data_IF_411085069973
#
_entry.id   IF_411085069973
#
_cell.length_a   1.000
_cell.length_b   1.000
_cell.length_c   1.000
_cell.angle_alpha   90.00
_cell.angle_beta   90.00
_cell.angle_gamma   90.00
#
_symmetry.space_group_name_H-M   'P 1'
#
loop_
_entity.id
_entity.type
_entity.pdbx_description
1 polymer ?
#
# COMPACT_ATOMS: atom_id res chain seq x y z
N UNK A 1 10.06 -16.55 -47.07
CA UNK A 1 8.91 -17.74 -46.54
C UNK A 1 9.74 -18.23 -45.86
N UNK A 2 9.61 -18.15 -44.50
CA UNK A 2 9.66 -19.06 -43.14
C UNK A 2 11.04 -20.33 -43.71
N UNK A 3 11.53 -20.20 -42.14
CA UNK A 3 11.92 -21.05 -40.87
C UNK A 3 13.20 -20.26 -40.50
N UNK A 4 12.51 -19.66 -38.72
CA UNK A 4 12.56 -20.94 -37.09
C UNK A 4 13.87 -21.40 -37.51
N UNK A 5 14.38 -20.86 -36.40
CA UNK A 5 15.57 -21.00 -35.91
C UNK A 5 16.06 -20.07 -34.35
N UNK A 6 15.01 -20.03 -33.26
CA UNK A 6 15.44 -20.74 -31.95
C UNK A 6 17.01 -20.60 -31.95
N UNK A 7 17.25 -19.56 -31.03
CA UNK A 7 17.87 -19.13 -30.02
C UNK A 7 17.55 -19.82 -28.67
N UNK A 8 17.87 -20.87 -28.05
CA UNK A 8 17.78 -21.43 -26.70
C UNK A 8 18.82 -20.88 -26.73
N UNK A 9 18.83 -19.95 -25.34
CA UNK A 9 19.99 -19.61 -24.44
C UNK A 9 19.56 -21.06 -23.17
N UNK A 10 20.26 -21.95 -23.11
CA UNK A 10 20.20 -22.97 -22.20
C UNK A 10 20.84 -22.64 -20.75
N UNK A 11 20.04 -21.76 -20.03
CA UNK A 11 20.47 -21.22 -18.87
C UNK A 11 19.68 -22.29 -17.87
N UNK A 12 21.20 -22.98 -17.53
CA UNK A 12 20.95 -24.23 -16.70
C UNK A 12 20.22 -23.76 -15.56
N UNK A 13 18.84 -24.80 -15.51
CA UNK A 13 18.46 -25.25 -14.00
C UNK A 13 17.40 -23.95 -13.13
N UNK A 14 16.78 -22.95 -13.81
CA UNK A 14 15.82 -21.93 -13.01
C UNK A 14 14.75 -22.22 -13.94
N UNK A 15 14.02 -22.78 -13.53
CA UNK A 15 12.29 -22.61 -13.93
C UNK A 15 11.76 -21.19 -13.84
N UNK A 16 11.83 -20.49 -14.96
CA UNK A 16 11.57 -19.27 -15.07
C UNK A 16 9.72 -19.41 -14.88
N UNK A 17 9.16 -19.21 -13.84
CA UNK A 17 8.04 -19.47 -13.84
C UNK A 17 7.12 -18.72 -14.14
N UNK A 18 7.05 -18.50 -16.27
CA UNK A 18 5.38 -17.71 -16.53
C UNK A 18 4.40 -17.62 -16.07
N UNK A 19 4.02 -18.75 -14.87
CA UNK A 19 2.90 -18.39 -14.10
C UNK A 19 3.04 -16.92 -13.33
N UNK A 20 3.67 -16.45 -12.99
CA UNK A 20 4.25 -15.11 -12.43
C UNK A 20 3.53 -13.89 -13.57
N UNK A 21 3.43 -13.77 -14.95
CA UNK A 21 2.98 -12.37 -15.79
C UNK A 21 1.55 -12.68 -15.62
N UNK A 22 0.61 -13.94 -15.36
CA UNK A 22 -0.38 -13.95 -15.68
C UNK A 22 -1.06 -13.87 -14.39
N UNK A 23 -0.39 -14.52 -13.58
CA UNK A 23 -1.40 -13.42 -12.35
C UNK A 23 -0.95 -12.29 -12.06
N UNK A 24 0.63 -11.62 -12.41
CA UNK A 24 0.18 -10.62 -12.03
C UNK A 24 -0.48 -9.41 -13.34
N UNK A 25 -0.93 -9.99 -14.28
CA UNK A 25 -1.79 -9.24 -15.26
C UNK A 25 -3.06 -9.12 -14.30
N UNK A 26 -3.36 -10.50 -14.18
CA UNK A 26 -4.63 -10.45 -13.44
C UNK A 26 -5.10 -9.69 -12.12
N UNK A 27 -3.87 -9.91 -11.40
CA UNK A 27 -3.65 -8.72 -9.99
C UNK A 27 -3.30 -7.31 -10.45
N UNK A 28 -3.10 -6.97 -12.14
CA UNK A 28 -3.02 -5.59 -12.38
C UNK A 28 -4.70 -5.52 -12.18
N UNK A 29 -5.01 -6.29 -12.92
CA UNK A 29 -6.80 -6.33 -13.58
C UNK A 29 -7.77 -5.75 -12.22
N UNK A 30 -7.40 -6.88 -11.07
CA UNK A 30 -8.08 -6.29 -9.72
C UNK A 30 -7.85 -5.03 -9.07
N UNK A 31 -6.30 -5.11 -8.96
CA UNK A 31 -5.76 -3.10 -8.78
C UNK A 31 -6.53 -2.28 -9.47
N UNK A 32 -6.44 -2.47 -10.88
CA UNK A 32 -7.41 -1.39 -11.53
C UNK A 32 -8.83 -1.23 -10.91
N UNK A 33 -8.79 -2.58 -10.91
CA UNK A 33 -10.54 -2.54 -10.09
C UNK A 33 -10.90 -1.51 -8.79
N UNK A 34 -9.92 -2.19 -7.97
CA UNK A 34 -9.89 -1.91 -6.82
C UNK A 34 -9.74 -0.36 -6.71
N UNK A 35 -8.62 0.29 -7.44
CA UNK A 35 -7.83 1.46 -7.27
C UNK A 35 -9.57 2.51 -8.22
N UNK A 36 -10.46 1.82 -8.97
CA UNK A 36 -11.59 2.65 -9.31
C UNK A 36 -12.63 2.29 -8.39
N UNK A 37 -12.53 1.46 -7.42
CA UNK A 37 -13.29 1.55 -6.01
C UNK A 37 -13.10 2.18 -5.33
N UNK A 38 -12.02 2.19 -5.12
CA UNK A 38 -11.34 3.34 -3.91
C UNK A 38 -11.27 4.73 -4.19
N UNK A 39 -11.20 5.10 -5.92
CA UNK A 39 -10.97 6.20 -6.52
C UNK A 39 -12.78 6.75 -6.73
N UNK A 40 -13.99 5.69 -6.72
CA UNK A 40 -14.91 6.20 -6.79
C UNK A 40 -15.75 6.60 -5.29
N UNK A 41 -14.66 6.08 -4.30
CA UNK A 41 -15.03 5.95 -2.46
C UNK A 41 -14.44 7.68 -2.13
N UNK A 42 -13.39 7.63 -2.37
CA UNK A 42 -12.36 8.73 -2.69
C UNK A 42 -13.04 9.49 -3.94
N UNK A 43 -13.99 10.42 -3.61
CA UNK A 43 -14.67 11.46 -4.32
C UNK A 43 -13.26 12.28 -4.91
N UNK A 44 -13.25 12.36 -6.26
CA UNK A 44 -12.50 13.59 -6.95
C UNK A 44 -12.39 14.68 -6.50
N UNK A 45 -13.36 14.83 -5.70
CA UNK A 45 -12.66 16.04 -4.35
C UNK A 45 -12.05 15.95 -3.32
N UNK A 46 -11.42 15.27 -3.07
CA UNK A 46 -10.37 15.01 -1.78
C UNK A 46 -11.08 15.60 -0.65
N UNK A 47 -12.20 15.64 -0.25
CA UNK A 47 -12.80 16.39 1.00
C UNK A 47 -12.93 14.87 1.82
N UNK A 48 -11.51 14.74 2.57
CA UNK A 48 -11.67 13.96 3.77
C UNK A 48 -12.18 14.93 4.85
N UNK A 49 -12.95 14.73 5.90
CA UNK A 49 -13.25 15.50 6.62
C UNK A 49 -11.92 16.28 7.15
N UNK A 50 -12.10 17.63 6.97
CA UNK A 50 -11.40 18.83 7.70
C UNK A 50 -11.61 19.31 9.02
N UNK A 51 -12.57 19.00 8.91
CA UNK A 51 -13.09 19.11 10.71
C UNK A 51 -12.71 19.27 12.08
N UNK A 52 -12.23 20.07 12.69
CA UNK A 52 -11.34 20.14 14.13
C UNK A 52 -12.80 18.96 14.96
N UNK A 53 -12.37 17.71 15.26
CA UNK A 53 -12.49 17.29 16.08
C UNK A 53 -12.80 17.98 17.66
N UNK A 54 -14.26 18.51 17.78
CA UNK A 54 -15.41 19.13 18.96
C UNK A 54 -16.34 18.41 18.69
N UNK A 55 -16.48 17.52 19.50
CA UNK A 55 -17.53 17.36 20.60
C UNK A 55 -17.25 16.25 21.46
N UNK A 56 -17.14 16.69 22.64
CA UNK A 56 -17.19 16.22 23.94
C UNK A 56 -18.96 16.38 24.03
N UNK A 57 -19.36 15.51 23.90
CA UNK A 57 -20.78 15.30 24.53
C UNK A 57 -21.17 13.93 24.53
N UNK A 58 -20.90 13.01 25.81
CA UNK A 58 -21.21 11.76 26.48
C UNK A 58 -23.05 11.76 26.18
N UNK A 59 -23.55 11.18 25.26
CA UNK A 59 -24.76 10.61 24.75
C UNK A 59 -25.22 9.58 24.19
N UNK A 60 -24.59 8.36 24.60
CA UNK A 60 -25.54 6.83 24.07
C UNK A 60 -24.36 5.95 24.17
N UNK A 61 -24.08 5.10 25.26
CA UNK A 61 -22.69 4.46 25.90
C UNK A 61 -22.55 3.32 25.32
N UNK A 62 -23.32 2.86 24.02
CA UNK A 62 -23.26 1.55 23.21
C UNK A 62 -22.97 1.77 21.37
N UNK A 63 -23.47 3.32 21.31
CA UNK A 63 -23.29 3.01 19.69
C UNK A 63 -22.43 3.58 18.59
N UNK A 64 -21.18 4.37 19.34
CA UNK A 64 -20.11 4.78 18.93
C UNK A 64 -19.03 4.38 19.47
N UNK A 65 -19.08 3.20 20.22
CA UNK A 65 -17.70 2.36 20.58
C UNK A 65 -17.38 1.33 19.67
N UNK A 66 -16.15 2.19 18.40
CA UNK A 66 -15.38 2.05 18.05
C UNK A 66 -15.86 0.77 16.29
N UNK A 67 -16.56 1.76 15.28
CA UNK A 67 -16.69 1.16 14.14
C UNK A 67 -15.93 0.23 13.37
N UNK A 68 -14.72 0.81 13.46
CA UNK A 68 -13.46 0.38 13.43
C UNK A 68 -13.44 -0.87 13.83
N UNK A 69 -13.08 -1.32 14.83
CA UNK A 69 -13.26 -2.53 16.14
C UNK A 69 -14.26 -3.09 15.32
N UNK A 70 -15.25 -3.01 15.28
CA UNK A 70 -16.69 -3.46 14.91
C UNK A 70 -16.52 -4.10 13.50
N UNK A 71 -16.05 -3.20 12.80
CA UNK A 71 -16.35 -3.87 11.45
C UNK A 71 -14.94 -4.45 11.40
N UNK A 72 -13.87 -4.53 11.53
CA UNK A 72 -12.63 -5.37 11.67
C UNK A 72 -12.74 -6.57 12.32
N UNK A 73 -13.54 -6.89 13.52
CA UNK A 73 -14.20 -7.80 14.53
C UNK A 73 -15.27 -8.78 14.22
N UNK A 74 -15.89 -7.99 13.29
CA UNK A 74 -16.96 -8.91 12.48
C UNK A 74 -16.28 -9.69 10.98
N UNK A 75 -15.73 -8.58 10.10
CA UNK A 75 -14.46 -9.08 9.40
C UNK A 75 -13.83 -10.40 9.24
N UNK A 76 -13.26 -10.03 10.76
CA UNK A 76 -12.80 -11.72 11.09
C UNK A 76 -13.62 -12.59 11.27
N UNK A 77 -14.65 -12.33 12.07
CA UNK A 77 -15.67 -13.52 12.34
C UNK A 77 -16.43 -14.68 11.16
N UNK A 78 -16.95 -13.25 10.31
CA UNK A 78 -18.08 -13.94 10.03
C UNK A 78 -17.67 -14.16 8.03
N UNK A 79 -16.02 -13.50 6.92
CA UNK A 79 -16.42 -12.98 6.10
C UNK A 79 -16.91 -12.09 4.90
N UNK A 80 -17.78 -11.86 5.66
CA UNK A 80 -18.88 -11.06 4.23
C UNK A 80 -18.37 -10.13 3.91
N UNK A 81 -18.88 -9.82 2.75
CA UNK A 81 -18.27 -8.74 1.89
C UNK A 81 -18.99 -6.99 2.56
N UNK A 82 -20.08 -7.00 3.15
CA UNK A 82 -20.46 -5.77 3.69
C UNK A 82 -19.63 -5.18 4.43
N UNK A 83 -18.29 -5.94 5.65
CA UNK A 83 -18.03 -4.80 6.41
C UNK A 83 -16.66 -5.24 5.70
N UNK A 84 -16.04 -5.43 4.68
CA UNK A 84 -15.22 -5.07 3.67
C UNK A 84 -15.33 -3.17 3.06
N UNK A 85 -16.84 -3.29 2.65
CA UNK A 85 -17.14 -1.72 1.81
C UNK A 85 -17.26 -0.80 3.23
N UNK A 86 -17.80 -1.38 4.41
CA UNK A 86 -17.94 -0.11 5.90
C UNK A 86 -16.60 0.00 6.21
N UNK A 87 -14.98 -0.99 6.26
CA UNK A 87 -13.64 -0.38 6.78
C UNK A 87 -13.90 0.26 5.39
N UNK A 88 -14.03 0.43 3.95
CA UNK A 88 -13.43 1.08 2.74
C UNK A 88 -13.90 2.53 3.22
N UNK A 89 -15.12 2.95 3.53
CA UNK A 89 -15.79 3.71 3.63
C UNK A 89 -15.21 4.89 5.06
N UNK A 90 -15.12 3.90 6.14
CA UNK A 90 -14.86 4.73 7.21
C UNK A 90 -13.00 4.83 7.30
N UNK A 91 -11.96 4.10 6.35
CA UNK A 91 -10.90 4.83 5.49
C UNK A 91 -10.48 5.70 4.78
N UNK A 92 -11.45 5.84 4.18
CA UNK A 92 -11.50 6.00 3.23
C UNK A 92 -12.03 8.49 3.39
N UNK A 93 -12.83 8.31 4.20
CA UNK A 93 -13.92 9.18 4.32
C UNK A 93 -12.87 10.68 5.44
N UNK A 94 -12.86 9.00 6.82
CA UNK A 94 -12.17 10.15 8.11
C UNK A 94 -11.03 10.78 7.84
N UNK A 95 -10.73 12.17 8.47
CA UNK A 95 -9.35 12.55 8.78
C UNK A 95 -8.39 11.73 9.37
N UNK A 96 -7.16 12.29 8.29
CA UNK A 96 -6.00 11.76 9.29
C UNK A 96 -5.87 11.44 10.70
N UNK A 97 -6.31 12.74 11.78
CA UNK A 97 -6.32 12.63 12.55
C UNK A 97 -6.91 11.44 13.70
N UNK A 98 -8.22 11.76 13.26
CA UNK A 98 -9.53 10.99 13.30
C UNK A 98 -9.05 9.61 13.09
N UNK A 99 -8.40 9.08 11.67
CA UNK A 99 -7.80 7.94 12.07
C UNK A 99 -6.47 7.35 12.93
N UNK A 100 -5.90 8.11 13.07
CA UNK A 100 -4.53 7.99 14.08
C UNK A 100 -5.17 7.29 15.48
N UNK A 101 -6.16 8.58 16.07
CA UNK A 101 -6.99 8.25 17.24
C UNK A 101 -7.73 7.03 17.14
N UNK A 102 -8.41 6.28 16.28
CA UNK A 102 -9.25 5.15 16.42
C UNK A 102 -8.33 4.23 15.97
N UNK A 103 -6.84 4.29 15.53
CA UNK A 103 -5.98 3.06 15.44
C UNK A 103 -4.90 2.82 16.84
N UNK A 104 -5.14 4.10 17.36
CA UNK A 104 -4.67 4.07 19.25
C UNK A 104 -5.44 3.23 19.96
N UNK A 105 -6.67 3.97 19.70
CA UNK A 105 -7.82 3.43 20.83
C UNK A 105 -8.01 2.10 20.62
N UNK A 106 -8.00 1.20 19.37
CA UNK A 106 -8.24 0.29 18.51
C UNK A 106 -6.94 -0.74 19.26
N UNK A 107 -5.82 -0.33 19.33
CA UNK A 107 -5.21 -1.14 19.97
C UNK A 107 -5.13 -1.34 21.57
N UNK A 108 -5.72 -0.31 22.17
CA UNK A 108 -5.96 0.16 23.77
C UNK A 108 -6.67 -1.29 24.00
N UNK A 109 -7.97 -1.00 23.06
CA UNK A 109 -9.31 -1.95 23.53
C UNK A 109 -8.82 -3.40 23.11
N UNK A 110 -8.08 -4.03 22.18
CA UNK A 110 -8.01 -5.26 21.42
C UNK A 110 -6.52 -5.86 21.94
N UNK A 111 -5.51 -5.09 22.22
CA UNK A 111 -4.75 -5.32 22.77
C UNK A 111 -3.40 -5.88 21.30
N UNK A 112 -3.99 -5.56 20.13
CA UNK A 112 -3.31 -6.00 19.02
C UNK A 112 -3.23 -4.47 17.61
N UNK A 113 -2.12 -4.86 17.44
CA UNK A 113 -1.76 -4.13 16.13
C UNK A 113 -2.66 -3.69 15.29
N UNK A 114 -3.16 -2.50 14.66
CA UNK A 114 -4.44 -2.89 13.39
C UNK A 114 -4.14 -3.79 12.51
N UNK A 115 -2.68 -2.99 11.91
CA UNK A 115 -2.02 -3.80 11.03
C UNK A 115 -1.80 -5.15 10.96
N UNK A 116 -1.71 -5.69 12.08
CA UNK A 116 -1.61 -7.31 11.92
C UNK A 116 -3.11 -7.99 12.31
N UNK A 117 -4.08 -7.09 12.84
CA UNK A 117 -5.81 -7.73 12.94
C UNK A 117 -5.69 -7.53 11.58
N UNK A 118 -5.65 -6.39 10.45
CA UNK A 118 -5.55 -6.23 8.93
C UNK A 118 -5.25 -7.56 8.21
N UNK A 119 -4.21 -8.35 8.63
CA UNK A 119 -2.70 -8.98 7.97
C UNK A 119 -3.62 -10.61 8.21
N UNK A 120 -4.38 -10.97 9.68
CA UNK A 120 -5.24 -11.66 10.04
C UNK A 120 -6.51 -12.11 9.38
N UNK A 121 -6.87 -10.84 8.96
CA UNK A 121 -8.67 -10.94 8.60
C UNK A 121 -8.80 -11.14 6.95
N UNK A 122 -7.82 -10.22 6.51
CA UNK A 122 -7.98 -10.06 4.63
C UNK A 122 -6.83 -10.37 3.87
N UNK A 123 -6.89 -10.64 2.80
CA UNK A 123 -5.49 -11.23 2.01
C UNK A 123 -5.64 -10.90 0.63
N UNK A 124 -4.31 -11.03 0.24
CA UNK A 124 -4.06 -10.43 -1.71
C UNK A 124 -4.29 -8.66 -1.51
N UNK A 125 -4.47 -8.51 -2.34
CA UNK A 125 -5.04 -6.93 -2.63
C UNK A 125 -5.82 -5.77 -1.93
N UNK A 126 -6.61 -6.11 -1.47
CA UNK A 126 -7.00 -5.51 -0.26
C UNK A 126 -6.91 -5.29 0.81
N UNK A 127 -5.81 -6.42 1.03
CA UNK A 127 -5.18 -6.38 2.78
C UNK A 127 -4.12 -4.87 2.31
N UNK A 128 -3.02 -5.37 1.24
CA UNK A 128 -1.99 -4.63 1.01
C UNK A 128 -2.56 -2.82 0.67
N UNK A 129 -3.93 -2.78 0.70
CA UNK A 129 -4.52 -1.79 0.07
C UNK A 129 -4.93 -0.55 1.60
N UNK A 130 -5.07 -1.64 2.65
CA UNK A 130 -5.36 -1.43 4.11
C UNK A 130 -4.68 -1.24 4.52
N UNK A 131 -3.44 -1.96 4.54
CA UNK A 131 -1.94 -1.86 5.25
C UNK A 131 -1.14 -0.83 4.95
N UNK A 132 -1.67 -0.45 3.24
CA UNK A 132 -1.21 0.91 2.73
C UNK A 132 -1.83 2.39 2.98
N UNK A 133 -2.95 2.63 3.68
CA UNK A 133 -4.02 3.28 4.00
C UNK A 133 -2.86 3.70 5.46
N UNK A 134 -3.18 2.65 6.60
CA UNK A 134 -2.86 2.43 7.87
C UNK A 134 -1.14 3.28 7.69
N UNK A 135 -0.20 2.50 7.06
CA UNK A 135 0.87 2.85 7.00
C UNK A 135 1.25 4.96 6.50
N UNK A 136 0.39 4.86 5.27
CA UNK A 136 -0.31 6.39 5.55
C UNK A 136 -0.46 7.58 6.11
N UNK A 137 -1.24 6.71 6.93
CA UNK A 137 -2.09 7.63 8.52
C UNK A 137 -0.61 7.75 9.42
N UNK A 138 -0.06 6.60 10.03
CA UNK A 138 0.90 6.98 10.78
C UNK A 138 2.29 7.62 10.38
N UNK A 139 2.60 7.01 9.32
CA UNK A 139 4.35 7.75 8.71
C UNK A 139 4.35 7.45 7.30
N UNK A 140 4.02 8.61 6.37
CA UNK A 140 3.59 9.23 5.19
C UNK A 140 4.95 8.56 4.35
N UNK A 141 6.44 9.75 5.26
CA UNK A 141 7.47 9.58 4.49
C UNK A 141 8.15 7.94 4.66
N UNK A 142 7.73 7.29 5.46
CA UNK A 142 8.48 5.79 5.85
C UNK A 142 7.18 4.60 5.34
N UNK A 143 6.18 5.49 4.53
CA UNK A 143 5.34 4.42 3.52
C UNK A 143 6.11 4.47 2.10
N UNK A 144 5.96 5.66 2.24
CA UNK A 144 6.70 6.10 0.51
C UNK A 144 8.17 5.47 0.27
N UNK A 145 8.88 5.75 1.50
CA UNK A 145 10.56 4.67 1.51
C UNK A 145 10.18 3.17 1.40
N UNK A 146 9.14 2.70 2.05
CA UNK A 146 8.59 1.50 1.71
C UNK A 146 8.43 1.05 0.45
N UNK A 147 7.51 1.81 -0.41
CA UNK A 147 7.21 1.96 -1.76
C UNK A 147 8.26 2.32 -2.66
N UNK A 148 9.12 2.95 -2.64
CA UNK A 148 10.23 3.11 -3.22
C UNK A 148 11.13 1.74 -3.65
N UNK A 149 11.11 1.31 -2.34
CA UNK A 149 12.35 -0.11 -2.66
C UNK A 149 11.77 -0.99 -2.69
N UNK A 150 10.39 -1.50 -2.69
CA UNK A 150 9.32 -2.19 -3.31
C UNK A 150 9.37 -1.92 -4.75
N UNK A 151 9.30 -1.25 -5.24
CA UNK A 151 8.92 -0.40 -6.81
C UNK A 151 10.86 -0.78 -7.63
N UNK A 152 12.20 -0.72 -6.46
CA UNK A 152 13.41 -1.27 -7.21
C UNK A 152 13.37 -2.66 -7.10
N UNK A 153 13.19 -3.17 -5.98
CA UNK A 153 13.51 -4.54 -5.84
C UNK A 153 12.71 -5.73 -6.20
N UNK A 154 11.60 -5.37 -5.95
CA UNK A 154 10.41 -6.65 -5.68
C UNK A 154 10.17 -7.21 -6.82
N UNK A 155 9.95 -6.07 -8.42
CA UNK A 155 9.34 -6.10 -9.35
C UNK A 155 10.13 -5.74 -10.50
N UNK A 156 11.51 -6.13 -10.44
CA UNK A 156 11.95 -5.71 -11.56
C UNK A 156 12.18 -4.16 -12.61
N UNK A 157 12.61 -3.20 -11.01
CA UNK A 157 12.21 -2.08 -11.88
C UNK A 157 11.26 -1.28 -12.03
N UNK A 158 10.13 -1.18 -11.78
CA UNK A 158 9.01 -0.14 -11.51
C UNK A 158 9.79 1.22 -12.00
N UNK A 159 9.50 1.53 -13.06
CA UNK A 159 10.14 3.03 -13.84
C UNK A 159 8.89 3.71 -13.61
N UNK A 160 7.79 3.64 -13.61
CA UNK A 160 6.35 4.71 -13.56
C UNK A 160 6.07 5.01 -12.51
N UNK A 161 6.21 3.90 -11.05
CA UNK A 161 6.10 4.03 -9.80
C UNK A 161 6.93 5.16 -9.48
N UNK A 162 8.59 4.42 -9.12
CA UNK A 162 9.51 5.14 -8.85
C UNK A 162 9.17 7.12 -9.48
N UNK A 163 8.82 7.43 -10.63
CA UNK A 163 9.02 8.17 -11.26
C UNK A 163 7.82 9.47 -10.84
N UNK A 164 6.82 8.91 -10.97
CA UNK A 164 5.48 9.10 -10.18
C UNK A 164 5.67 9.98 -8.68
N UNK A 165 6.53 8.69 -7.58
CA UNK A 165 6.76 9.32 -5.86
C UNK A 165 8.00 10.17 -6.21
N UNK A 166 8.74 10.24 -6.88
CA UNK A 166 9.91 11.33 -6.94
C UNK A 166 9.29 12.45 -7.36
N UNK A 167 8.54 12.45 -8.24
CA UNK A 167 8.19 13.86 -9.02
C UNK A 167 7.02 14.43 -8.07
N UNK A 168 6.28 13.70 -7.63
CA UNK A 168 5.17 13.85 -7.02
C UNK A 168 5.33 14.65 -5.23
N UNK A 169 6.22 13.81 -4.72
CA UNK A 169 7.10 14.40 -3.45
C UNK A 169 8.04 15.65 -3.34
N UNK A 170 8.78 15.59 -4.60
CA UNK A 170 9.75 16.27 -4.19
C UNK A 170 9.92 17.64 -3.85
N UNK A 171 8.92 18.27 -3.72
CA UNK A 171 8.98 19.35 -2.60
C UNK A 171 8.20 19.34 -1.68
N UNK A 172 7.96 18.30 -0.84
CA UNK A 172 6.38 17.93 -0.22
C UNK A 172 8.00 17.63 1.02
N UNK A 173 8.66 16.06 0.68
CA UNK A 173 9.23 15.41 1.95
C UNK A 173 10.44 14.27 1.16
N UNK A 174 10.87 14.55 0.10
CA UNK A 174 11.39 13.79 -0.14
C UNK A 174 12.54 13.64 0.37
N UNK A 175 13.20 14.79 1.08
CA UNK A 175 14.64 14.24 1.76
C UNK A 175 14.33 13.76 3.11
N UNK A 176 12.71 13.77 3.65
CA UNK A 176 12.98 12.51 4.81
C UNK A 176 12.42 11.73 4.32
N UNK A 177 11.92 11.33 3.19
CA UNK A 177 11.93 9.88 2.11
C UNK A 177 13.23 9.24 2.35
N UNK A 178 14.38 10.04 1.61
CA UNK A 178 15.48 9.31 1.40
C UNK A 178 16.41 9.50 2.70
N UNK A 179 16.40 10.04 3.72
CA UNK A 179 16.87 9.58 5.00
C UNK A 179 16.27 8.36 5.75
N UNK A 180 15.08 8.17 5.64
CA UNK A 180 14.24 7.09 6.27
C UNK A 180 14.20 5.46 5.42
N UNK A 181 14.64 5.96 4.29
CA UNK A 181 15.01 4.96 3.53
C UNK A 181 16.39 4.45 3.22
N UNK A 182 17.62 5.39 3.78
CA UNK A 182 18.82 4.97 4.23
C UNK A 182 18.82 3.98 5.75
N UNK A 183 18.31 4.90 6.25
CA UNK A 183 18.40 4.13 8.16
C UNK A 183 17.24 3.00 7.95
N UNK A 184 16.06 2.76 7.04
CA UNK A 184 15.68 0.92 6.83
C UNK A 184 16.35 0.22 6.10
N UNK A 185 17.31 0.68 5.05
CA UNK A 185 17.97 -0.70 4.12
C UNK A 185 19.32 -0.53 4.43
N UNK A 186 19.99 0.54 4.66
CA UNK A 186 21.37 0.60 4.91
C UNK A 186 22.16 0.90 3.30
N UNK A 187 21.00 1.55 2.35
CA UNK A 187 22.05 1.79 1.28
C UNK A 187 21.24 3.03 0.97
N UNK A 188 21.80 4.44 0.32
CA UNK A 188 20.92 5.43 0.06
C UNK A 188 20.04 4.99 -1.21
N UNK A 189 18.72 5.64 -1.39
CA UNK A 189 18.10 5.41 -2.84
C UNK A 189 18.99 6.08 -4.20
N UNK A 190 19.91 7.04 -3.63
CA UNK A 190 20.90 7.31 -5.54
C UNK A 190 21.90 5.67 -5.26
N UNK A 191 22.12 5.13 -4.43
CA UNK A 191 23.15 4.28 -4.84
C UNK A 191 22.20 2.75 -5.82
N UNK A 192 20.99 2.62 -5.00
CA UNK A 192 20.02 2.13 -5.42
C UNK A 192 19.62 2.35 -7.41
N UNK A 193 19.46 3.58 -7.31
CA UNK A 193 19.50 3.72 -8.96
C UNK A 193 20.68 3.58 -9.91
N UNK A 194 21.65 4.56 -9.30
CA UNK A 194 23.36 3.89 -9.84
C UNK A 194 23.29 2.62 -10.05
N UNK A 195 22.95 1.72 -9.40
CA UNK A 195 23.26 -0.06 -9.67
C UNK A 195 22.58 -0.73 -10.61
N UNK A 196 21.22 0.11 -10.86
CA UNK A 196 20.00 -0.16 -11.90
C UNK A 196 21.01 0.32 -13.34
N UNK A 197 21.14 1.73 -13.23
CA UNK A 197 21.57 2.10 -14.48
C UNK A 197 22.96 1.89 -14.93
N UNK A 198 23.99 1.44 -14.04
CA UNK A 198 25.21 0.24 -14.09
C UNK A 198 24.81 -0.82 -15.23
N UNK A 199 23.79 -1.29 -14.47
CA UNK A 199 23.77 -2.77 -14.59
C UNK A 199 23.08 -2.82 -16.18
N UNK A 200 22.10 -1.98 -16.82
CA UNK A 200 21.62 -1.15 -18.01
C UNK A 200 23.12 -1.36 -18.88
N UNK A 201 23.90 -0.20 -18.46
CA UNK A 201 25.03 -0.21 -19.59
C UNK A 201 25.83 -1.24 -19.44
N UNK A 202 26.17 -2.28 -18.39
CA UNK A 202 26.94 -3.48 -18.93
C UNK A 202 26.12 -4.68 -19.53
N UNK A 203 24.40 -4.41 -19.33
CA UNK A 203 23.78 -5.23 -20.44
C UNK A 203 23.72 -5.17 -21.85
N UNK A 204 23.90 -3.73 -22.20
CA UNK A 204 23.42 -3.05 -23.49
C UNK A 204 25.17 -3.17 -23.84
N UNK A 205 26.20 -2.87 -23.57
CA UNK A 205 27.94 -2.94 -24.23
C UNK A 205 27.92 -4.72 -24.43
#
# INVERSE_FOLDING_TARGET
>A
MTLVRAVSVECRGQKLDCRGSRRELEDRKRERRLKTSFSKSLDVKGSRDTGRYLDGELGSRDVVKMCIFQALWEACQRRTGEHKNMLQMILCNKSHQQLFMDFEQFQNVSGQDIADAISECFDGYFQQLLLAIVSCVRDKPSYFAYRLHRAIHDFGFHNKTVIRIMVARSEIDLMNIKQLYKERYGKSLHHDFKVIYTLLLVICN
#
